data_IF_668185691271
#
_entry.id   IF_668185691271
#
_cell.length_a   1.000
_cell.length_b   1.000
_cell.length_c   1.000
_cell.angle_alpha   90.00
_cell.angle_beta   90.00
_cell.angle_gamma   90.00
#
_symmetry.space_group_name_H-M   'P 1'
#
loop_
_entity.id
_entity.type
_entity.pdbx_description
1 polymer ?
#
# COMPACT_ATOMS: atom_id res chain seq x y z
N UNK A 1 40.87 22.06 11.19
CA UNK A 1 39.43 22.15 10.17
C UNK A 1 39.28 21.16 9.82
N UNK A 2 38.46 20.05 10.36
CA UNK A 2 38.16 19.45 9.73
C UNK A 2 36.60 20.18 8.74
N UNK A 3 36.64 19.79 7.49
CA UNK A 3 35.75 20.21 6.51
C UNK A 3 34.67 19.04 6.76
N UNK A 4 33.58 19.52 7.88
CA UNK A 4 32.69 18.67 7.75
C UNK A 4 31.75 19.02 6.26
N UNK A 5 31.68 18.35 5.45
CA UNK A 5 31.03 18.29 4.25
C UNK A 5 29.60 18.01 4.52
N UNK A 6 28.78 18.99 4.29
CA UNK A 6 27.68 18.66 4.19
C UNK A 6 27.10 17.06 3.89
N UNK A 7 26.17 16.44 4.15
CA UNK A 7 25.40 14.63 3.38
C UNK A 7 25.50 15.37 2.17
N UNK A 8 25.60 14.30 1.73
CA UNK A 8 24.51 14.06 0.24
C UNK A 8 23.16 13.63 0.50
N UNK A 9 22.23 13.66 -0.03
CA UNK A 9 20.91 13.62 -0.20
C UNK A 9 20.88 12.31 -0.82
N UNK A 10 19.61 11.48 -0.03
CA UNK A 10 18.42 10.06 -0.63
C UNK A 10 17.59 10.81 -1.48
N UNK A 11 17.92 10.88 -2.95
CA UNK A 11 16.35 10.98 -3.62
C UNK A 11 15.97 9.51 -3.54
N UNK A 12 14.74 9.97 -3.36
CA UNK A 12 13.39 8.54 -3.55
C UNK A 12 12.53 8.95 -4.89
N UNK A 13 12.82 8.15 -6.02
CA UNK A 13 12.71 9.06 -7.60
C UNK A 13 11.66 8.22 -8.27
N UNK A 14 10.38 8.15 -8.61
CA UNK A 14 8.94 7.73 -8.89
C UNK A 14 9.72 7.04 -10.46
N UNK A 15 9.79 5.93 -10.94
CA UNK A 15 9.69 5.60 -12.30
C UNK A 15 8.28 5.26 -12.90
N UNK A 16 8.41 5.04 -14.69
CA UNK A 16 7.12 4.65 -15.37
C UNK A 16 7.04 3.44 -14.46
N UNK A 17 5.25 3.36 -14.81
CA UNK A 17 4.42 2.13 -15.15
C UNK A 17 4.03 1.12 -16.03
N UNK A 18 4.66 1.59 -17.15
CA UNK A 18 4.23 1.23 -18.21
C UNK A 18 4.45 1.96 -20.11
N UNK A 19 4.31 3.03 -19.03
CA UNK A 19 4.46 4.14 -20.75
C UNK A 19 5.46 5.37 -20.03
N UNK A 20 6.84 5.14 -21.15
CA UNK A 20 7.89 6.14 -21.13
C UNK A 20 7.73 7.65 -20.73
N UNK A 21 6.66 8.24 -21.48
CA UNK A 21 6.01 9.87 -21.59
C UNK A 21 5.50 9.86 -19.78
N UNK A 22 5.34 9.05 -18.88
CA UNK A 22 5.05 9.32 -17.73
C UNK A 22 6.65 9.36 -17.29
N UNK A 23 7.21 9.22 -17.55
CA UNK A 23 8.93 9.75 -16.84
C UNK A 23 8.84 10.99 -16.59
N UNK A 24 8.60 11.94 -15.48
CA UNK A 24 8.68 13.41 -15.16
C UNK A 24 10.01 14.00 -15.47
N UNK A 25 10.07 14.92 -16.17
CA UNK A 25 11.47 16.07 -16.58
C UNK A 25 12.25 16.20 -15.35
N UNK A 26 11.85 16.19 -14.22
CA UNK A 26 12.66 16.18 -12.95
C UNK A 26 12.88 15.68 -12.51
N UNK A 27 12.28 13.84 -12.60
CA UNK A 27 13.10 12.77 -12.41
C UNK A 27 14.51 12.25 -13.32
N UNK A 28 13.82 12.31 -15.02
CA UNK A 28 14.69 12.05 -15.56
C UNK A 28 16.22 12.92 -15.20
N UNK A 29 16.04 14.21 -15.40
CA UNK A 29 16.96 15.31 -15.08
C UNK A 29 17.82 14.52 -13.47
N UNK A 30 17.18 14.30 -12.92
CA UNK A 30 18.17 14.03 -11.60
C UNK A 30 18.55 12.61 -11.82
N UNK A 31 18.17 11.71 -12.17
CA UNK A 31 18.69 10.54 -12.93
C UNK A 31 19.56 10.84 -13.71
N UNK A 32 19.86 11.82 -14.27
CA UNK A 32 21.19 11.89 -15.49
C UNK A 32 22.20 12.66 -14.46
N UNK A 33 21.54 12.99 -13.58
CA UNK A 33 23.15 13.82 -12.67
C UNK A 33 23.60 13.12 -11.39
N UNK A 34 22.93 12.10 -10.93
CA UNK A 34 22.51 11.84 -9.64
C UNK A 34 24.56 10.46 -10.53
N UNK A 35 25.39 10.32 -9.55
CA UNK A 35 26.52 9.58 -9.49
C UNK A 35 26.27 8.30 -9.36
N UNK A 36 25.05 7.82 -8.31
CA UNK A 36 24.95 6.49 -7.43
C UNK A 36 23.43 6.54 -7.85
N UNK A 37 23.04 5.02 -8.39
CA UNK A 37 21.72 4.89 -8.42
C UNK A 37 21.29 3.37 -8.04
N UNK A 38 20.54 3.44 -6.71
CA UNK A 38 20.00 1.98 -6.20
C UNK A 38 18.72 1.69 -6.98
N UNK A 39 18.88 0.47 -7.20
CA UNK A 39 17.72 0.02 -7.85
C UNK A 39 17.28 -1.73 -7.89
N UNK A 40 15.94 -2.08 -7.70
CA UNK A 40 15.72 -3.35 -7.53
C UNK A 40 16.89 -4.33 -8.81
N UNK A 41 16.44 -4.02 -10.22
CA UNK A 41 17.17 -4.93 -11.51
C UNK A 41 17.77 -3.66 -11.98
N UNK A 42 18.82 -3.52 -11.71
CA UNK A 42 19.76 -2.80 -12.22
C UNK A 42 19.56 -2.71 -14.25
N UNK A 43 19.51 -4.07 -14.52
CA UNK A 43 19.06 -4.46 -16.41
C UNK A 43 17.94 -3.69 -16.59
N UNK A 44 17.26 -3.57 -16.15
CA UNK A 44 15.51 -3.39 -16.26
C UNK A 44 15.80 -1.60 -16.14
N UNK A 45 16.35 -1.12 -14.95
CA UNK A 45 16.61 0.38 -14.53
C UNK A 45 17.16 0.94 -15.44
N UNK A 46 18.09 0.10 -16.07
CA UNK A 46 19.00 1.11 -17.00
C UNK A 46 18.53 1.86 -18.21
N UNK A 47 17.64 0.81 -18.23
CA UNK A 47 17.03 1.35 -19.87
C UNK A 47 16.23 2.44 -19.81
N UNK A 48 16.12 2.70 -18.73
CA UNK A 48 15.51 4.18 -18.37
C UNK A 48 16.53 5.69 -19.00
N UNK A 49 17.70 5.31 -18.73
CA UNK A 49 18.66 6.42 -19.21
C UNK A 49 19.47 6.71 -20.13
N UNK A 50 19.38 5.67 -21.88
CA UNK A 50 19.22 5.50 -22.57
C UNK A 50 20.36 6.57 -23.19
N UNK A 51 20.12 7.77 -23.21
CA UNK A 51 21.22 9.16 -23.41
C UNK A 51 21.89 9.21 -22.27
N UNK A 52 22.26 8.78 -21.15
CA UNK A 52 23.02 9.22 -20.62
C UNK A 52 24.53 9.44 -20.39
N UNK A 53 25.22 10.60 -20.32
CA UNK A 53 26.55 10.49 -20.77
C UNK A 53 27.72 10.32 -20.16
N UNK A 54 26.97 11.10 -18.17
CA UNK A 54 28.10 10.75 -17.47
C UNK A 54 27.96 9.26 -16.82
N UNK A 55 29.12 8.79 -16.38
CA UNK A 55 29.17 7.38 -15.93
C UNK A 55 28.19 6.75 -14.66
N UNK A 56 27.93 5.93 -14.40
CA UNK A 56 27.00 5.91 -13.01
C UNK A 56 27.13 4.62 -12.02
N UNK A 57 27.53 4.56 -11.25
CA UNK A 57 27.34 3.07 -10.18
C UNK A 57 26.02 2.89 -9.87
N UNK A 58 25.74 1.52 -10.52
CA UNK A 58 24.18 1.07 -10.30
C UNK A 58 24.74 0.36 -8.98
N UNK A 59 24.07 0.10 -8.28
CA UNK A 59 23.72 -0.62 -6.62
C UNK A 59 22.49 -1.09 -7.16
N UNK A 60 22.79 -2.78 -6.82
CA UNK A 60 21.23 -3.78 -6.64
C UNK A 60 20.72 -3.56 -5.14
N UNK A 61 19.68 -3.39 -5.32
CA UNK A 61 19.49 -2.94 -3.91
C UNK A 61 17.83 -4.15 -3.72
N UNK A 62 17.80 -5.31 -3.41
CA UNK A 62 16.98 -6.64 -3.39
C UNK A 62 16.93 -7.30 -2.29
N UNK A 63 15.83 -7.90 -1.22
CA UNK A 63 15.80 -8.18 -0.09
C UNK A 63 17.47 -9.57 0.50
N UNK A 64 17.45 -9.74 -0.53
CA UNK A 64 18.73 -10.92 -0.09
C UNK A 64 20.19 -9.96 -0.03
N UNK A 65 20.46 -8.74 -0.71
CA UNK A 65 21.70 -7.98 -0.59
C UNK A 65 21.56 -7.17 0.25
N UNK A 66 20.30 -6.67 1.04
CA UNK A 66 19.58 -5.17 1.55
C UNK A 66 21.05 -4.75 2.45
N UNK A 67 21.67 -5.26 3.38
CA UNK A 67 22.29 -4.99 4.50
C UNK A 67 23.65 -4.58 4.06
N UNK A 68 24.17 -4.87 3.13
CA UNK A 68 25.79 -4.75 2.76
C UNK A 68 26.10 -3.76 1.86
N UNK A 69 24.77 -3.64 1.22
CA UNK A 69 24.33 -2.46 -0.01
C UNK A 69 23.88 -1.29 0.64
N UNK A 70 23.63 -1.74 1.75
CA UNK A 70 23.11 -0.37 2.88
C UNK A 70 24.33 0.17 3.24
N UNK A 71 24.81 -0.26 3.95
CA UNK A 71 25.92 0.29 4.69
C UNK A 71 27.03 0.81 3.60
N UNK A 72 27.76 0.14 2.59
CA UNK A 72 28.44 1.40 1.37
C UNK A 72 27.33 2.12 0.77
N UNK A 73 26.12 2.46 0.99
CA UNK A 73 25.18 3.65 0.26
C UNK A 73 25.15 4.57 1.37
N UNK A 74 25.07 4.40 2.29
CA UNK A 74 25.48 5.26 3.74
C UNK A 74 26.87 5.57 3.84
N UNK A 75 27.71 5.15 4.13
CA UNK A 75 29.03 5.54 3.93
C UNK A 75 29.19 6.76 2.35
N UNK A 76 28.75 6.36 1.28
CA UNK A 76 28.66 7.33 0.07
C UNK A 76 28.16 9.16 0.60
N UNK A 77 26.65 8.38 0.75
CA UNK A 77 26.07 9.51 1.44
C UNK A 77 26.57 10.53 2.64
N UNK A 78 27.13 10.12 3.40
CA UNK A 78 27.84 10.27 4.41
C UNK A 78 29.16 11.24 4.21
N UNK A 79 29.50 10.92 3.45
CA UNK A 79 30.73 11.58 2.80
C UNK A 79 30.57 12.48 1.22
N UNK A 80 28.92 12.76 1.62
CA UNK A 80 28.60 14.11 0.88
C UNK A 80 28.37 13.84 -1.01
N UNK A 81 27.82 12.61 -0.91
CA UNK A 81 27.40 11.84 -2.32
C UNK A 81 26.12 11.73 -2.52
N UNK A 82 25.17 12.11 -3.73
CA UNK A 82 23.63 12.42 -3.68
C UNK A 82 23.79 10.63 -4.18
N UNK A 83 22.42 9.88 -3.90
CA UNK A 83 21.97 8.48 -4.07
C UNK A 83 20.79 9.14 -4.74
N UNK A 84 20.15 8.25 -5.60
CA UNK A 84 18.83 7.99 -5.50
C UNK A 84 18.54 6.50 -5.86
N UNK A 85 17.46 6.10 -5.23
CA UNK A 85 16.68 5.23 -4.93
C UNK A 85 15.70 4.77 -6.11
N UNK A 86 15.30 4.47 -7.16
CA UNK A 86 14.80 3.92 -7.82
C UNK A 86 13.85 2.87 -7.54
N UNK A 87 12.67 2.33 -8.03
CA UNK A 87 12.26 0.60 -8.21
C UNK A 87 12.16 0.86 -9.54
N UNK A 88 11.81 -0.91 -10.15
CA UNK A 88 11.44 -1.15 -11.88
C UNK A 88 10.60 -0.49 -12.27
N UNK A 89 9.39 -0.21 -11.90
CA UNK A 89 8.44 0.67 -11.79
C UNK A 89 7.46 1.13 -11.22
N UNK A 90 7.04 2.45 -10.91
CA UNK A 90 6.17 3.55 -10.00
C UNK A 90 7.53 3.80 -8.57
N UNK A 91 6.62 4.16 -7.97
CA UNK A 91 7.03 4.83 -7.04
C UNK A 91 8.08 3.69 -5.57
N UNK A 92 8.98 3.88 -5.67
CA UNK A 92 9.82 3.01 -4.56
C UNK A 92 9.37 3.29 -2.94
N UNK A 93 9.69 1.65 -2.34
CA UNK A 93 8.51 1.37 -0.86
C UNK A 93 7.19 0.83 -1.18
N UNK A 94 6.48 1.47 -2.61
CA UNK A 94 5.16 0.85 -2.47
C UNK A 94 5.04 -0.46 -2.92
N UNK A 95 5.34 -1.50 -1.93
CA UNK A 95 5.51 -3.20 -2.71
C UNK A 95 6.40 -2.87 -3.10
N UNK A 96 7.91 -2.49 -3.02
CA UNK A 96 8.95 -2.31 -3.64
C UNK A 96 10.28 -2.38 -2.48
N UNK A 97 11.58 -2.92 -2.72
CA UNK A 97 12.38 -2.65 -1.55
C UNK A 97 12.48 -1.25 -1.22
N UNK A 98 13.57 -0.84 -0.27
CA UNK A 98 14.43 0.05 -0.21
C UNK A 98 13.76 1.03 1.12
N UNK A 99 12.85 0.39 2.27
CA UNK A 99 12.51 0.93 3.82
C UNK A 99 13.74 0.93 4.36
N UNK A 100 14.69 -0.42 4.58
CA UNK A 100 15.68 0.00 5.06
C UNK A 100 16.68 0.77 5.12
N UNK A 101 17.37 0.72 3.58
CA UNK A 101 17.94 2.29 3.05
C UNK A 101 17.53 3.84 3.72
N UNK A 102 16.22 3.44 3.69
CA UNK A 102 15.63 5.09 3.89
C UNK A 102 15.46 5.14 5.60
N UNK A 103 15.85 4.38 6.14
CA UNK A 103 15.38 4.37 8.19
C UNK A 103 16.96 4.11 8.09
N UNK A 104 18.18 3.66 7.69
CA UNK A 104 19.10 3.50 7.77
C UNK A 104 19.69 5.00 7.39
N UNK A 105 19.38 5.80 6.24
CA UNK A 105 19.41 7.70 5.61
C UNK A 105 19.39 8.30 7.09
N UNK A 106 17.58 7.94 7.79
CA UNK A 106 16.91 8.64 8.84
C UNK A 106 17.98 8.36 9.96
N UNK A 107 18.34 7.34 10.23
CA UNK A 107 19.03 7.44 11.61
C UNK A 107 20.54 8.33 11.38
N UNK A 108 20.87 8.02 9.97
CA UNK A 108 22.37 8.36 9.88
C UNK A 108 21.99 10.08 10.54
N UNK A 109 20.95 10.73 9.98
CA UNK A 109 20.54 12.20 9.75
C UNK A 109 20.47 12.49 8.38
N UNK A 110 20.89 11.84 7.00
CA UNK A 110 20.94 11.98 6.12
C UNK A 110 19.48 12.84 5.53
N UNK A 111 19.13 13.58 4.85
CA UNK A 111 18.41 14.26 4.04
C UNK A 111 18.02 12.86 2.95
N UNK A 112 16.92 12.94 3.45
CA UNK A 112 15.94 12.18 1.98
C UNK A 112 15.03 12.74 1.82
N UNK A 113 14.91 12.69 0.64
CA UNK A 113 14.17 13.81 -0.43
C UNK A 113 12.91 13.19 -1.70
N UNK A 114 11.90 13.45 -1.95
CA UNK A 114 10.71 12.72 -2.82
C UNK A 114 11.28 13.66 -4.63
N UNK A 115 10.99 12.42 -5.27
CA UNK A 115 10.74 12.87 -6.71
C UNK A 115 9.53 12.57 -7.28
N UNK A 116 8.23 13.42 -6.46
CA UNK A 116 6.90 12.71 -7.04
C UNK A 116 7.07 11.73 -8.40
N UNK A 117 6.11 11.15 -8.98
CA UNK A 117 5.92 10.29 -10.03
C UNK A 117 4.83 9.32 -9.74
N UNK A 118 4.67 8.65 -10.97
CA UNK A 118 3.76 7.18 -11.19
C UNK A 118 3.57 6.16 -9.92
N UNK A 119 2.57 5.64 -9.89
CA UNK A 119 2.06 4.82 -8.72
C UNK A 119 0.81 4.27 -9.58
N UNK A 120 0.77 3.11 -9.27
CA UNK A 120 -0.44 2.21 -9.85
C UNK A 120 -1.30 2.09 -9.04
N UNK A 121 -0.98 1.81 -7.86
CA UNK A 121 -2.19 2.31 -6.85
C UNK A 121 -3.25 3.83 -7.15
N UNK A 122 -2.49 4.53 -7.09
CA UNK A 122 -2.94 6.73 -6.90
C UNK A 122 -3.44 6.32 -8.37
N UNK A 123 -3.30 5.83 -9.74
CA UNK A 123 -3.55 5.81 -10.86
C UNK A 123 -4.36 4.37 -11.19
N UNK A 124 -4.52 3.79 -10.37
CA UNK A 124 -6.01 2.96 -10.29
C UNK A 124 -7.07 3.67 -9.19
N UNK A 125 -6.68 4.16 -8.43
CA UNK A 125 -8.01 4.46 -7.85
C UNK A 125 -8.65 5.97 -8.23
N UNK A 126 -8.00 6.49 -8.94
CA UNK A 126 -8.39 7.52 -10.05
C UNK A 126 -9.09 7.33 -11.00
N UNK A 127 -9.14 6.32 -11.60
CA UNK A 127 -10.03 5.67 -12.26
C UNK A 127 -10.96 5.06 -12.13
N UNK A 128 -11.52 4.18 -10.41
CA UNK A 128 -11.86 3.45 -10.06
C UNK A 128 -13.44 3.70 -9.87
N UNK A 129 -13.73 4.77 -9.65
CA UNK A 129 -15.16 5.16 -9.45
C UNK A 129 -15.56 4.71 -8.11
N UNK A 130 -14.42 4.36 -7.18
CA UNK A 130 -15.13 3.83 -5.79
C UNK A 130 -14.41 5.23 -4.80
N UNK A 131 -14.98 5.85 -3.59
CA UNK A 131 -14.73 6.78 -2.51
C UNK A 131 -13.39 6.36 -2.56
N UNK A 132 -12.82 7.96 -2.43
CA UNK A 132 -11.47 7.87 -2.40
C UNK A 132 -10.75 9.08 -1.01
N UNK A 133 -11.96 9.57 -0.43
CA UNK A 133 -11.93 10.09 0.98
C UNK A 133 -11.04 9.50 1.84
N UNK A 134 -10.76 7.85 2.08
CA UNK A 134 -10.08 7.02 2.79
C UNK A 134 -9.90 5.87 1.57
N UNK A 135 -9.09 5.19 2.19
CA UNK A 135 -8.29 3.88 1.21
C UNK A 135 -7.51 3.22 1.70
N UNK A 136 -7.54 1.84 1.72
CA UNK A 136 -6.09 0.85 2.41
C UNK A 136 -5.26 0.37 1.02
N UNK A 137 -3.91 0.66 1.01
CA UNK A 137 -3.45 -0.24 0.61
C UNK A 137 -2.95 -0.89 1.08
N UNK A 138 -3.71 -2.71 0.27
CA UNK A 138 -3.09 -3.58 1.10
C UNK A 138 -1.83 -4.50 0.34
N UNK A 139 -1.05 -3.94 -0.29
CA UNK A 139 -0.15 -4.67 -1.62
C UNK A 139 -0.69 -5.73 -2.23
N UNK A 140 0.77 -6.74 -2.33
CA UNK A 140 0.60 -8.06 -2.96
C UNK A 140 -0.06 -8.79 -2.13
N UNK A 141 -1.65 -9.40 -3.24
CA UNK A 141 -2.44 -10.84 -2.47
C UNK A 141 -1.16 -11.74 -2.52
N UNK A 142 -0.86 -12.68 -1.45
CA UNK A 142 -0.65 -13.95 -1.10
C UNK A 142 -0.96 -14.87 -2.20
N UNK A 143 0.05 -15.85 -2.72
CA UNK A 143 -0.20 -16.45 -3.85
C UNK A 143 -0.69 -17.92 -3.75
N UNK A 144 -0.71 -18.06 -2.08
CA UNK A 144 -1.34 -19.34 -1.82
C UNK A 144 -2.80 -19.42 -0.96
N UNK A 145 -3.85 -19.71 -1.80
CA UNK A 145 -5.45 -19.75 -1.21
C UNK A 145 -5.59 -19.51 0.21
N UNK A 146 -5.03 -20.64 0.85
CA UNK A 146 -5.35 -20.45 2.14
C UNK A 146 -4.63 -19.11 3.24
N UNK A 147 -3.53 -18.75 2.78
CA UNK A 147 -2.76 -17.38 3.25
C UNK A 147 -3.96 -16.26 2.64
N UNK A 148 -4.29 -16.02 1.24
CA UNK A 148 -4.95 -15.70 0.49
C UNK A 148 -5.93 -15.07 1.19
N UNK A 149 -7.29 -16.10 1.55
CA UNK A 149 -8.30 -15.84 2.58
C UNK A 149 -8.01 -15.79 3.98
N UNK A 150 -7.31 -15.93 4.81
CA UNK A 150 -7.26 -15.42 5.97
C UNK A 150 -6.84 -14.03 5.99
N UNK A 151 -6.32 -13.19 4.87
CA UNK A 151 -5.94 -12.41 4.72
C UNK A 151 -7.33 -11.25 4.71
N UNK A 152 -7.62 -12.03 3.48
CA UNK A 152 -8.66 -11.31 3.06
C UNK A 152 -9.74 -11.46 4.07
N UNK A 153 -9.58 -11.97 4.96
CA UNK A 153 -11.18 -11.99 6.34
C UNK A 153 -10.52 -11.17 7.16
N UNK A 154 -9.24 -10.62 7.21
CA UNK A 154 -9.14 -9.69 8.24
C UNK A 154 -9.63 -8.29 8.00
N UNK A 155 -10.01 -7.95 6.13
CA UNK A 155 -10.00 -7.16 5.28
C UNK A 155 -11.58 -6.89 5.16
N UNK A 156 -12.22 -8.27 5.27
CA UNK A 156 -13.69 -7.82 4.80
C UNK A 156 -14.70 -6.86 5.43
N UNK A 157 -14.32 -6.65 6.67
CA UNK A 157 -14.98 -5.37 7.49
C UNK A 157 -14.87 -4.36 7.25
N UNK A 158 -13.82 -3.74 6.54
CA UNK A 158 -12.93 -2.41 6.37
C UNK A 158 -14.34 -1.63 5.47
N UNK A 159 -14.50 -0.27 5.97
CA UNK A 159 -15.25 0.30 5.19
C UNK A 159 -14.66 1.24 3.97
N UNK A 160 -13.47 1.72 4.02
CA UNK A 160 -12.86 2.67 2.83
C UNK A 160 -12.89 1.43 1.66
N UNK A 161 -12.32 2.22 0.80
CA UNK A 161 -11.53 1.43 -0.31
C UNK A 161 -10.53 0.68 -0.28
N UNK A 162 -10.38 -0.63 -0.79
CA UNK A 162 -9.07 -1.33 -0.64
C UNK A 162 -8.48 -1.58 -2.01
N UNK A 163 -7.94 -1.69 -2.06
CA UNK A 163 -6.66 -1.77 -3.03
C UNK A 163 -5.16 -3.25 -3.20
N UNK A 164 -5.36 -3.74 -3.90
CA UNK A 164 -4.75 -4.85 -4.35
C UNK A 164 -3.89 -4.89 -5.30
N UNK A 165 -2.84 -4.95 -5.31
CA UNK A 165 -1.56 -5.49 -6.50
C UNK A 165 -2.14 -7.16 -6.69
N UNK A 166 -2.20 -7.52 -8.19
CA UNK A 166 -2.11 -8.99 -8.26
C UNK A 166 -1.47 -9.41 -10.09
N UNK A 167 -0.64 -10.44 -9.97
CA UNK A 167 0.02 -10.80 -11.00
C UNK A 167 -1.85 -11.31 -12.01
N UNK A 168 -1.77 -10.26 -13.19
CA UNK A 168 -3.45 -11.27 -14.02
C UNK A 168 -3.61 -12.44 -14.18
N UNK A 169 -2.27 -13.07 -14.32
CA UNK A 169 -2.65 -14.77 -14.41
C UNK A 169 -3.03 -15.51 -12.98
N UNK A 170 -3.26 -14.45 -11.87
CA UNK A 170 -3.94 -15.21 -10.81
C UNK A 170 -5.33 -14.70 -10.62
N UNK A 171 -5.61 -13.81 -11.40
CA UNK A 171 -6.95 -12.52 -11.46
C UNK A 171 -8.10 -14.16 -11.14
N UNK A 172 -8.27 -14.81 -11.57
CA UNK A 172 -9.39 -15.87 -11.91
C UNK A 172 -9.53 -16.57 -10.48
N UNK A 173 -8.33 -17.09 -10.06
CA UNK A 173 -8.41 -17.46 -8.02
C UNK A 173 -8.06 -16.37 -7.36
N UNK A 174 -7.34 -15.02 -7.40
CA UNK A 174 -8.06 -14.27 -6.78
C UNK A 174 -9.28 -13.82 -6.44
N UNK A 175 -10.46 -13.55 -7.78
CA UNK A 175 -11.57 -13.14 -7.72
C UNK A 175 -12.72 -14.06 -7.02
N UNK A 176 -12.25 -15.17 -7.43
CA UNK A 176 -13.14 -16.60 -6.48
C UNK A 176 -12.69 -16.68 -5.13
N UNK A 177 -11.86 -16.17 -4.78
CA UNK A 177 -11.42 -15.48 -3.11
C UNK A 177 -11.70 -14.64 -2.69
N UNK A 178 -12.00 -13.42 -3.51
CA UNK A 178 -12.59 -12.29 -3.23
C UNK A 178 -14.25 -12.14 -3.14
N UNK A 179 -14.53 -13.02 -4.07
CA UNK A 179 -16.19 -12.75 -4.38
C UNK A 179 -16.49 -13.60 -2.73
N UNK A 180 -15.91 -15.15 -2.53
CA UNK A 180 -16.16 -15.87 -1.54
C UNK A 180 -16.19 -15.19 -0.38
N UNK A 181 -15.05 -14.87 0.27
CA UNK A 181 -15.07 -13.54 1.57
C UNK A 181 -15.53 -12.02 1.67
N UNK A 182 -15.61 -11.64 0.52
CA UNK A 182 -16.48 -10.55 0.78
C UNK A 182 -17.80 -10.26 -0.19
N UNK A 183 -18.24 -11.11 -0.47
CA UNK A 183 -19.53 -11.74 -1.27
C UNK A 183 -19.27 -10.77 -2.69
N UNK A 184 -20.58 -11.78 -3.49
CA UNK A 184 -20.21 -11.86 -4.88
C UNK A 184 -20.54 -10.41 -5.34
N UNK A 185 -21.75 -10.09 -4.86
CA UNK A 185 -21.87 -8.05 -5.53
C UNK A 185 -21.01 -7.27 -4.81
N UNK A 186 -20.06 -7.70 -4.26
CA UNK A 186 -19.44 -6.48 -3.92
C UNK A 186 -18.57 -5.69 -5.10
N UNK A 187 -19.08 -4.22 -5.12
CA UNK A 187 -18.29 -3.66 -6.37
C UNK A 187 -16.97 -3.68 -5.75
N UNK A 188 -16.07 -3.67 -7.51
CA UNK A 188 -14.66 -3.58 -7.48
C UNK A 188 -14.39 -2.93 -9.05
N UNK A 189 -13.12 -2.22 -9.23
CA UNK A 189 -12.53 -2.11 -10.41
C UNK A 189 -11.32 -2.81 -10.55
N UNK A 190 -11.29 -3.21 -11.53
CA UNK A 190 -9.96 -4.42 -11.98
C UNK A 190 -9.62 -3.28 -13.02
N UNK A 191 -8.38 -2.81 -12.72
CA UNK A 191 -7.03 -2.13 -13.70
C UNK A 191 -6.04 -3.26 -14.09
N UNK A 192 -6.01 -3.27 -15.60
CA UNK A 192 -4.90 -4.03 -15.90
C UNK A 192 -4.08 -3.62 -16.91
N UNK A 193 -2.89 -3.69 -16.95
CA UNK A 193 -1.73 -2.88 -17.77
C UNK A 193 -2.04 -1.70 -18.06
N UNK A 194 -2.06 -0.62 -16.52
CA UNK A 194 -2.12 0.48 -16.75
C UNK A 194 -1.23 0.82 -17.18
N UNK A 195 -1.32 2.51 -18.15
CA UNK A 195 -0.41 3.17 -18.94
C UNK A 195 -0.16 2.12 -20.19
N UNK A 196 0.05 1.11 -20.53
CA UNK A 196 0.60 0.48 -21.44
C UNK A 196 -0.58 0.21 -22.79
N UNK A 197 -0.38 -0.52 -23.80
CA UNK A 197 -1.12 -0.14 -24.82
C UNK A 197 -2.14 -1.19 -24.52
N UNK A 198 -2.33 -2.29 -23.81
CA UNK A 198 -3.31 -3.00 -23.51
C UNK A 198 -4.18 -2.89 -22.25
N UNK A 199 -4.05 -1.58 -21.83
CA UNK A 199 -4.96 -1.24 -20.44
C UNK A 199 -5.95 -0.87 -20.71
N UNK A 200 -6.62 -2.25 -19.59
CA UNK A 200 -8.00 -1.97 -19.30
C UNK A 200 -9.03 -1.81 -17.89
N UNK A 201 -9.35 -1.11 -18.29
CA UNK A 201 -10.63 -0.49 -16.55
C UNK A 201 -11.95 -1.66 -16.78
N UNK A 202 -12.51 -1.94 -16.09
CA UNK A 202 -13.65 -2.67 -15.79
C UNK A 202 -13.87 -2.51 -14.34
N UNK A 203 -15.13 -1.70 -14.01
CA UNK A 203 -15.91 -1.43 -13.25
C UNK A 203 -17.17 -2.62 -12.75
N UNK A 204 -17.34 -3.84 -12.45
CA UNK A 204 -18.27 -4.54 -12.30
C UNK A 204 -18.49 -5.50 -10.59
N UNK A 205 -19.85 -6.02 -10.41
CA UNK A 205 -19.85 -6.71 -9.28
C UNK A 205 -18.52 -7.96 -9.16
N UNK A 206 -17.75 -7.94 -8.15
CA UNK A 206 -16.91 -9.35 -7.94
C UNK A 206 -17.16 -10.44 -8.93
N UNK A 207 -18.09 -10.97 -8.49
CA UNK A 207 -18.77 -12.02 -9.47
C UNK A 207 -18.39 -11.84 -10.74
N UNK A 208 -18.95 -10.67 -11.43
CA UNK A 208 -19.48 -10.54 -13.02
C UNK A 208 -17.36 -10.04 -13.47
N UNK A 209 -16.76 -9.49 -12.45
CA UNK A 209 -15.34 -9.66 -12.92
C UNK A 209 -14.72 -11.12 -13.40
N UNK A 210 -15.20 -11.57 -12.24
CA UNK A 210 -14.57 -13.45 -12.21
C UNK A 210 -15.19 -13.78 -13.54
N UNK A 211 -16.10 -13.98 -14.20
CA UNK A 211 -16.95 -14.61 -14.80
C UNK A 211 -16.16 -14.18 -16.10
N UNK A 212 -15.88 -12.85 -16.50
CA UNK A 212 -15.79 -11.76 -17.39
C UNK A 212 -14.20 -12.16 -17.94
N UNK A 213 -12.85 -12.36 -16.60
CA UNK A 213 -11.70 -12.63 -16.60
C UNK A 213 -11.38 -13.92 -17.28
N UNK A 214 -12.47 -15.20 -17.03
CA UNK A 214 -12.27 -16.44 -17.25
C UNK A 214 -12.68 -16.84 -18.56
N UNK A 215 -14.00 -15.85 -19.41
CA UNK A 215 -13.92 -16.01 -20.45
C UNK A 215 -13.22 -15.19 -21.67
N UNK A 216 -12.40 -14.09 -21.36
CA UNK A 216 -11.19 -13.93 -21.98
C UNK A 216 -9.94 -13.94 -21.60
N UNK A 217 -9.00 -14.86 -22.02
CA UNK A 217 -7.83 -15.06 -21.72
C UNK A 217 -6.90 -13.53 -21.46
N UNK A 218 -6.82 -12.83 -22.52
CA UNK A 218 -6.18 -11.85 -22.36
C UNK A 218 -6.17 -10.66 -21.44
N UNK A 219 -7.31 -11.31 -20.53
CA UNK A 219 -7.65 -9.95 -18.74
C UNK A 219 -6.40 -10.64 -17.83
N UNK A 220 -5.52 -12.13 -18.51
CA UNK A 220 -4.79 -13.06 -17.79
C UNK A 220 -3.63 -12.24 -17.48
N UNK A 221 -3.13 -11.77 -18.51
CA UNK A 221 -1.62 -11.12 -18.86
C UNK A 221 -1.33 -9.99 -18.37
N UNK A 222 -0.42 -9.92 -18.21
CA UNK A 222 0.04 -8.70 -17.38
C UNK A 222 0.34 -8.50 -15.85
N UNK A 223 -0.17 -7.35 -15.56
CA UNK A 223 -0.07 -7.09 -14.32
C UNK A 223 -1.39 -6.15 -13.97
N UNK A 224 -2.08 -6.30 -12.87
CA UNK A 224 -3.31 -5.59 -12.27
C UNK A 224 -3.77 -4.99 -11.22
N UNK A 225 -4.14 -4.16 -10.87
CA UNK A 225 -4.29 -3.64 -9.64
C UNK A 225 -6.08 -3.83 -9.85
N UNK A 226 -6.56 -4.41 -8.35
CA UNK A 226 -7.89 -4.66 -7.86
C UNK A 226 -8.11 -3.75 -7.12
N UNK A 227 -9.12 -2.50 -7.28
CA UNK A 227 -9.86 -1.91 -6.50
C UNK A 227 -11.22 -2.01 -6.21
N UNK A 228 -11.48 -2.55 -4.61
CA UNK A 228 -12.42 -3.31 -4.06
C UNK A 228 -13.29 -2.15 -3.04
N UNK A 229 -14.65 -2.51 -3.44
CA UNK A 229 -15.12 -1.62 -2.35
C UNK A 229 -15.44 -1.72 -0.67
N UNK A 230 -15.34 -0.83 -0.53
CA UNK A 230 -15.52 -1.01 1.28
C UNK A 230 -17.03 -1.75 1.64
N UNK A 231 -17.05 -2.57 2.74
CA UNK A 231 -18.58 -3.07 3.26
C UNK A 231 -19.63 -1.99 3.43
N UNK A 232 -21.00 -2.62 2.80
CA UNK A 232 -22.02 -1.60 3.61
C UNK A 232 -22.69 -2.21 4.42
N UNK A 233 -21.96 -3.16 5.23
CA UNK A 233 -22.25 -3.76 6.43
C UNK A 233 -21.97 -2.03 7.43
N UNK A 234 -23.35 -2.37 7.77
CA UNK A 234 -23.43 -0.90 8.97
C UNK A 234 -22.05 -0.96 9.82
N UNK A 235 -21.50 -0.17 10.24
CA UNK A 235 -20.47 -0.32 11.38
C UNK A 235 -21.13 -0.70 12.54
N UNK A 236 -21.12 -1.69 13.46
CA UNK A 236 -21.76 -1.86 14.46
C UNK A 236 -21.00 -0.92 15.67
N UNK A 237 -21.77 -0.06 15.60
CA UNK A 237 -21.56 0.95 16.27
C UNK A 237 -22.04 -0.02 17.62
N UNK A 238 -21.39 -0.31 18.44
CA UNK A 238 -21.81 -1.07 19.51
C UNK A 238 -23.11 0.01 20.23
N UNK A 239 -24.08 -0.60 20.87
CA UNK A 239 -25.21 0.41 21.10
C UNK A 239 -24.99 0.37 22.08
N UNK A 240 -24.28 1.77 23.17
CA UNK A 240 -23.33 1.63 24.36
C UNK A 240 -24.89 0.84 25.30
N UNK A 241 -25.99 1.39 25.03
CA UNK A 241 -27.02 0.98 26.11
C UNK A 241 -27.68 -0.29 25.76
N UNK A 242 -27.49 -0.81 24.80
CA UNK A 242 -27.44 -2.37 24.84
C UNK A 242 -26.48 -2.96 25.48
N UNK A 243 -25.10 -3.08 25.50
CA UNK A 243 -23.82 -3.62 26.02
C UNK A 243 -23.99 -2.99 27.54
N UNK A 244 -24.19 -2.12 28.02
CA UNK A 244 -24.74 -1.44 29.29
C UNK A 244 -25.37 -2.06 30.23
N UNK A 245 -26.76 -2.69 29.21
CA UNK A 245 -27.82 -3.47 30.14
C UNK A 245 -27.13 -4.78 29.75
N UNK A 246 -26.75 -5.57 29.15
CA UNK A 246 -25.88 -6.87 28.87
C UNK A 246 -25.07 -6.81 30.46
N UNK A 247 -24.13 -5.92 30.12
CA UNK A 247 -22.92 -5.69 31.46
C UNK A 247 -23.83 -5.67 33.12
N UNK A 248 -24.42 -4.43 32.83
CA UNK A 248 -25.71 -4.00 34.47
C UNK A 248 -26.44 -5.90 34.78
N UNK A 249 -26.85 -6.44 34.18
CA UNK A 249 -26.77 -8.07 34.64
C UNK A 249 -26.40 -9.09 35.38
N UNK A 250 -25.03 -8.74 34.57
CA UNK A 250 -23.86 -9.94 34.96
C UNK A 250 -22.89 -9.24 35.76
N UNK A 251 -22.56 -8.58 35.52
CA UNK A 251 -21.90 -7.48 36.76
C UNK A 251 -21.91 -6.42 37.39
N UNK A 252 -21.09 -6.64 38.68
CA UNK A 252 -20.99 -5.51 40.12
C UNK A 252 -20.81 -4.04 39.31
N UNK A 253 -21.43 -3.31 39.41
CA UNK A 253 -21.79 -1.42 38.82
C UNK A 253 -20.52 -1.26 38.29
N UNK A 254 -19.30 -1.44 39.76
CA UNK A 254 -18.26 -0.96 39.40
C UNK A 254 -17.33 -1.91 38.11
N UNK A 255 -17.28 -2.87 38.10
CA UNK A 255 -16.77 -3.67 37.09
C UNK A 255 -17.44 -3.33 35.54
N UNK A 256 -18.75 -3.34 35.62
CA UNK A 256 -19.51 -3.39 34.28
C UNK A 256 -19.24 -2.35 33.27
N UNK A 257 -18.65 -1.05 34.21
CA UNK A 257 -18.69 0.47 34.08
C UNK A 257 -16.95 0.25 33.64
N UNK A 258 -16.33 -0.22 34.28
CA UNK A 258 -14.79 -0.63 34.46
C UNK A 258 -14.99 -1.21 32.50
N UNK A 259 -15.58 -1.98 32.29
CA UNK A 259 -15.73 -2.89 31.14
C UNK A 259 -16.33 -2.08 30.20
N UNK A 260 -17.47 -1.60 30.08
CA UNK A 260 -17.59 -0.54 29.07
C UNK A 260 -17.40 0.37 28.53
N UNK A 261 -16.42 1.12 29.71
CA UNK A 261 -15.38 1.96 29.23
C UNK A 261 -14.48 2.05 28.76
N UNK A 262 -13.60 0.59 28.86
CA UNK A 262 -12.48 0.13 28.05
C UNK A 262 -13.04 -0.09 26.67
N UNK A 263 -14.29 -1.06 26.54
CA UNK A 263 -14.55 -1.43 24.96
C UNK A 263 -15.39 -0.78 24.60
N UNK A 264 -15.58 0.70 24.85
CA UNK A 264 -16.12 1.91 24.06
C UNK A 264 -15.71 3.09 24.09
N UNK A 265 -15.13 3.23 24.74
CA UNK A 265 -13.74 4.69 24.85
C UNK A 265 -14.53 5.62 25.56
N UNK A 266 -15.51 5.38 26.19
CA UNK A 266 -15.91 6.56 27.31
C UNK A 266 -15.65 6.40 28.20
N UNK A 267 -15.38 7.61 29.18
CA UNK A 267 -14.76 7.91 30.46
C UNK A 267 -15.48 7.24 31.37
N UNK A 268 -15.11 6.81 32.70
CA UNK A 268 -15.19 5.73 33.51
C UNK A 268 -16.41 6.57 34.00
N UNK A 269 -16.53 8.02 34.31
CA UNK A 269 -17.95 8.29 35.06
C UNK A 269 -19.06 8.33 34.13
N UNK A 270 -19.20 8.55 33.23
CA UNK A 270 -20.34 8.55 31.95
C UNK A 270 -20.48 7.31 31.77
N UNK A 271 -19.79 5.96 31.61
CA UNK A 271 -19.89 4.53 32.13
C UNK A 271 -20.69 4.34 33.03
N UNK A 272 -20.32 5.12 33.98
CA UNK A 272 -20.78 4.15 35.32
C UNK A 272 -22.56 4.89 35.28
N UNK A 273 -22.50 6.46 35.33
CA UNK A 273 -23.76 6.96 34.91
C UNK A 273 -25.19 5.88 34.44
N UNK A 274 -24.60 5.61 33.23
CA UNK A 274 -25.19 4.65 32.46
C UNK A 274 -25.63 3.04 32.63
N UNK A 275 -24.48 2.52 33.70
CA UNK A 275 -24.78 1.35 34.40
C UNK A 275 -26.00 1.61 35.53
N UNK A 276 -25.84 2.70 36.12
CA UNK A 276 -26.39 2.87 37.30
C UNK A 276 -27.84 3.01 37.06
N UNK A 277 -27.88 4.11 35.84
CA UNK A 277 -29.58 4.52 35.64
C UNK A 277 -30.20 3.33 35.10
N UNK A 278 -29.74 2.08 34.56
CA UNK A 278 -30.27 1.29 33.81
C UNK A 278 -30.90 -0.11 35.31
N UNK A 279 -29.89 0.37 36.25
CA UNK A 279 -30.38 -0.62 37.44
C UNK A 279 -31.74 -0.03 38.53
N UNK A 280 -31.38 1.29 38.40
CA UNK A 280 -32.73 2.22 38.61
C UNK A 280 -33.88 1.42 38.23
N UNK A 281 -34.23 1.31 36.99
CA UNK A 281 -35.05 1.23 36.09
C UNK A 281 -35.67 -0.55 36.29
N UNK A 282 -35.17 -0.73 37.00
CA UNK A 282 -35.14 -2.42 37.36
C UNK A 282 -35.78 -2.78 38.76
#
# INVERSE_FOLDING_TARGET
>A
MTDTSAPGTLWVVATPIGNLDDFTPRARALLESTAVIAAEDTRVSSRLLTERREPVQWVSLHEHNESRAIDGLIEQLTAGTDVALISDAGTPLISDPGYRLVSAAHAAGIPVRTVPGPSAATAALSVAGLPTDRFLFAGFLPARASARRKHLRELARRHETLVFYAPARDLPAVLDDLAAVFGPSRMATLCRELTKLHETVRRDALEALRDWTRDDPDQQRGEAVLVVAGSDDPERAINIDALAMELARELPPSRAAKVLARLTGLDRQTAWQRIEAIRSED
#
